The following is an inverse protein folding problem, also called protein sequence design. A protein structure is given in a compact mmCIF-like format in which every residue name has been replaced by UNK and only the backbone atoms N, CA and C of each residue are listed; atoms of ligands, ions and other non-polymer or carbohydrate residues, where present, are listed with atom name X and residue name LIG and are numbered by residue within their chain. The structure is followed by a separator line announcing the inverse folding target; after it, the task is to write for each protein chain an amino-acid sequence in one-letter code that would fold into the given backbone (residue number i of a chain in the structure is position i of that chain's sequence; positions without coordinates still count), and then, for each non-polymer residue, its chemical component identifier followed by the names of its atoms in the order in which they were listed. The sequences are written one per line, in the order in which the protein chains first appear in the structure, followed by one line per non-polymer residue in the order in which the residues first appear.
data_IF_865984322851
#
_entry.id   IF_865984322851
#
_cell.length_a   1.000
_cell.length_b   1.000
_cell.length_c   1.000
_cell.angle_alpha   90.00
_cell.angle_beta   90.00
_cell.angle_gamma   90.00
#
_symmetry.space_group_name_H-M   'P 1'
#
loop_
_entity.id
_entity.type
_entity.pdbx_description
1 polymer ?
#
# COMPACT_ATOMS: atom_id res chain seq x y z
N UNK A 1 -12.35 -55.37 16.71
CA UNK A 1 -11.93 -54.57 15.69
C UNK A 1 -10.64 -53.40 16.16
N UNK A 2 -9.79 -53.52 15.64
CA UNK A 2 -9.38 -51.96 16.07
C UNK A 2 -8.68 -51.17 15.23
N UNK A 3 -9.62 -49.81 15.33
CA UNK A 3 -9.87 -48.66 14.50
C UNK A 3 -8.64 -48.03 14.30
N UNK A 4 -8.15 -47.47 13.61
CA UNK A 4 -6.88 -47.08 13.31
C UNK A 4 -7.68 -45.37 12.91
N UNK A 5 -7.70 -44.60 14.31
CA UNK A 5 -7.71 -43.09 13.43
C UNK A 5 -6.08 -42.15 13.11
N UNK A 6 -6.43 -42.13 11.74
CA UNK A 6 -5.84 -41.45 10.77
C UNK A 6 -5.82 -39.93 10.99
N UNK A 7 -4.52 -39.21 12.03
CA UNK A 7 -5.22 -37.80 11.96
C UNK A 7 -3.64 -37.13 10.82
N UNK A 8 -4.86 -36.55 9.76
CA UNK A 8 -4.40 -36.01 8.90
C UNK A 8 -3.69 -34.66 9.72
N UNK A 9 -2.50 -34.28 9.98
CA UNK A 9 -1.93 -33.18 10.60
C UNK A 9 -2.03 -32.37 8.71
N UNK A 10 -2.69 -31.58 8.87
CA UNK A 10 -2.72 -30.59 8.29
C UNK A 10 -1.62 -29.17 8.33
N UNK A 11 -0.51 -29.75 7.39
CA UNK A 11 0.65 -28.33 8.32
C UNK A 11 0.26 -27.39 6.87
N UNK A 12 -0.50 -26.01 7.74
CA UNK A 12 -1.08 -25.09 6.78
C UNK A 12 0.90 -23.89 6.49
N UNK A 13 1.31 -24.40 5.16
CA UNK A 13 2.27 -24.05 4.83
C UNK A 13 2.22 -22.24 5.14
N UNK A 14 2.62 -21.78 5.91
CA UNK A 14 2.59 -19.85 6.56
C UNK A 14 3.67 -19.51 5.46
N UNK A 15 3.01 -19.48 4.25
CA UNK A 15 3.50 -18.68 3.12
C UNK A 15 3.54 -17.11 3.63
N UNK A 16 4.55 -16.43 3.33
CA UNK A 16 4.51 -15.35 3.83
C UNK A 16 3.59 -14.42 2.58
N UNK A 17 2.57 -14.19 3.34
CA UNK A 17 1.93 -13.26 2.34
C UNK A 17 2.27 -11.68 2.04
N UNK A 18 3.09 -11.31 1.12
CA UNK A 18 3.44 -9.80 1.22
C UNK A 18 2.42 -8.99 1.03
N UNK A 19 0.88 -9.49 1.02
CA UNK A 19 -0.18 -8.58 0.62
C UNK A 19 -0.69 -8.53 2.42
N UNK A 20 -1.16 -7.28 2.27
CA UNK A 20 -1.35 -6.93 4.28
C UNK A 20 -2.71 -7.17 4.01
N UNK A 21 -3.36 -7.65 5.40
CA UNK A 21 -4.83 -7.90 5.48
C UNK A 21 -5.21 -6.47 5.76
N UNK A 22 -6.39 -6.05 5.42
CA UNK A 22 -7.38 -4.45 5.41
C UNK A 22 -6.65 -3.56 6.49
N UNK A 23 -7.27 -4.38 7.21
CA UNK A 23 -7.20 -3.24 9.27
C UNK A 23 -5.80 -3.39 9.38
N UNK A 24 -4.87 -3.81 9.21
CA UNK A 24 -3.23 -3.64 9.15
C UNK A 24 -3.34 -2.35 7.90
N UNK A 25 -3.71 -2.11 7.04
CA UNK A 25 -3.85 -1.12 6.25
C UNK A 25 -4.39 -0.28 6.95
N UNK A 26 -5.81 -0.36 7.36
CA UNK A 26 -6.13 0.91 8.02
C UNK A 26 -5.26 1.35 9.25
N UNK A 27 -5.07 0.39 10.15
CA UNK A 27 -4.32 0.72 11.37
C UNK A 27 -2.98 1.75 10.89
N UNK A 28 -1.96 1.23 9.96
CA UNK A 28 -1.16 2.07 9.29
C UNK A 28 -0.87 3.37 8.75
N UNK A 29 -2.65 3.47 8.27
CA UNK A 29 -2.99 5.00 7.81
C UNK A 29 -3.26 5.81 8.97
N UNK A 30 -4.21 4.96 9.67
CA UNK A 30 -4.79 6.13 10.67
C UNK A 30 -3.16 6.25 11.76
N UNK A 31 -2.19 5.72 12.27
CA UNK A 31 -0.93 6.15 12.47
C UNK A 31 -0.51 7.07 11.64
N UNK A 32 -0.34 7.15 10.53
CA UNK A 32 1.02 7.84 9.71
C UNK A 32 0.43 9.13 10.25
N UNK A 33 -1.21 9.77 10.04
CA UNK A 33 -1.72 10.93 10.42
C UNK A 33 -1.74 11.60 8.94
N UNK A 34 -2.23 10.34 8.05
CA UNK A 34 -2.75 11.29 6.63
C UNK A 34 -3.90 11.72 6.31
N UNK A 35 -4.52 11.17 7.72
CA UNK A 35 -6.55 11.00 7.47
C UNK A 35 -6.31 12.86 7.41
N UNK A 36 -7.85 13.34 6.25
CA UNK A 36 -8.08 14.72 6.40
C UNK A 36 -7.39 15.88 5.67
N UNK A 37 -5.47 15.29 5.23
CA UNK A 37 -4.92 16.00 4.46
C UNK A 37 -5.59 16.51 2.92
N UNK A 38 -6.37 17.57 2.58
CA UNK A 38 -7.11 17.92 1.54
C UNK A 38 -8.49 17.30 1.25
N UNK A 39 -8.93 16.76 2.41
CA UNK A 39 -10.04 16.48 2.77
C UNK A 39 -10.30 15.03 2.56
N UNK A 40 -9.02 14.19 2.33
CA UNK A 40 -9.54 12.23 2.24
C UNK A 40 -9.81 12.18 3.11
N UNK A 41 -10.66 11.29 2.85
CA UNK A 41 -10.92 10.27 4.22
C UNK A 41 -10.18 9.22 4.36
N UNK A 42 -10.18 8.46 5.41
CA UNK A 42 -9.48 7.23 5.61
C UNK A 42 -9.54 6.01 5.00
N UNK A 43 -10.95 6.14 4.02
CA UNK A 43 -11.35 4.94 2.79
C UNK A 43 -10.79 5.49 1.65
N UNK A 44 -10.13 6.45 1.42
CA UNK A 44 -9.83 7.18 -0.02
C UNK A 44 -8.10 6.34 0.15
N UNK A 45 -7.63 6.56 1.09
CA UNK A 45 -5.87 5.71 1.00
C UNK A 45 -5.94 4.41 1.24
N UNK A 46 -6.73 3.99 1.61
CA UNK A 46 -7.18 2.20 1.58
C UNK A 46 -7.73 1.65 0.44
N UNK A 47 -8.89 2.10 -0.07
CA UNK A 47 -9.27 2.46 -1.09
C UNK A 47 -7.78 2.09 -2.60
N UNK A 48 -7.20 3.80 -2.39
CA UNK A 48 -6.03 3.36 -3.62
C UNK A 48 -5.25 2.43 -2.69
N UNK A 49 -5.06 1.79 -2.08
CA UNK A 49 -3.70 0.77 -1.58
C UNK A 49 -4.28 -0.48 -2.01
N UNK A 50 -5.52 -0.96 -2.60
CA UNK A 50 -6.11 -2.07 -2.82
C UNK A 50 -6.08 -2.08 -4.11
N UNK A 51 -6.69 -0.71 -5.22
CA UNK A 51 -6.66 -0.41 -6.87
C UNK A 51 -5.18 -0.75 -7.09
N UNK A 52 -4.25 -0.09 -6.57
CA UNK A 52 -2.78 -0.18 -6.45
C UNK A 52 -2.22 -1.13 -6.39
N UNK A 53 -1.79 -2.32 -5.62
CA UNK A 53 -1.66 -3.34 -5.46
C UNK A 53 -2.08 -4.21 -4.52
N UNK A 54 -3.49 -4.46 -4.42
CA UNK A 54 -4.30 -5.47 -3.95
C UNK A 54 -3.54 -5.66 -2.27
N UNK A 55 -3.06 -4.56 -1.56
CA UNK A 55 -2.42 -4.70 -0.89
C UNK A 55 -0.90 -4.95 -0.43
N UNK A 56 -0.62 -6.34 -1.72
CA UNK A 56 1.12 -6.78 -1.96
C UNK A 56 1.76 -5.19 -1.62
N UNK A 57 2.92 -5.49 -0.66
CA UNK A 57 3.82 -4.80 -0.24
C UNK A 57 5.16 -5.11 -1.21
N UNK A 58 5.26 -6.09 -1.66
CA UNK A 58 6.06 -6.57 -2.81
C UNK A 58 6.03 -6.11 -4.13
N UNK A 59 5.17 -5.53 -4.50
CA UNK A 59 4.51 -5.40 -5.97
C UNK A 59 5.38 -4.61 -6.24
N UNK A 60 6.30 -4.97 -7.45
CA UNK A 60 7.24 -3.86 -8.01
C UNK A 60 6.52 -4.05 -9.66
N UNK A 61 6.32 -3.40 -10.36
CA UNK A 61 5.80 -3.11 -11.65
C UNK A 61 7.15 -2.14 -12.34
N UNK A 62 7.13 -2.85 -13.01
CA UNK A 62 8.96 -2.02 -13.44
C UNK A 62 8.28 -1.37 -14.86
N UNK A 63 8.96 -0.15 -15.03
CA UNK A 63 10.30 0.16 -14.84
C UNK A 63 10.25 1.04 -13.71
N UNK A 64 9.19 1.70 -13.03
CA UNK A 64 9.40 2.45 -11.69
C UNK A 64 8.13 2.49 -10.47
N UNK A 65 7.71 1.56 -10.76
CA UNK A 65 6.35 1.36 -9.49
C UNK A 65 6.71 0.57 -8.04
N UNK A 66 6.35 1.12 -7.00
CA UNK A 66 6.84 0.29 -5.85
C UNK A 66 5.59 0.06 -4.75
N UNK A 67 5.97 -0.93 -4.39
CA UNK A 67 5.11 -1.23 -2.92
C UNK A 67 3.69 -1.11 -3.20
N UNK A 68 3.15 -0.94 -1.60
CA UNK A 68 1.55 -0.77 -1.50
C UNK A 68 0.93 -0.39 -2.27
N UNK A 69 1.28 1.30 -2.45
CA UNK A 69 1.17 2.60 -2.78
C UNK A 69 1.51 2.60 -4.17
N UNK A 70 2.20 1.71 -4.78
CA UNK A 70 2.79 1.93 -6.34
C UNK A 70 3.14 3.47 -6.85
N UNK A 71 4.70 3.76 -5.61
CA UNK A 71 5.15 5.32 -5.72
C UNK A 71 6.33 4.98 -6.74
N UNK A 72 6.27 6.10 -7.63
CA UNK A 72 7.34 6.13 -8.47
C UNK A 72 8.41 6.87 -8.11
N UNK A 73 9.38 6.17 -8.49
CA UNK A 73 10.70 6.17 -8.77
C UNK A 73 11.62 7.21 -9.55
N UNK A 74 10.54 7.87 -10.17
CA UNK A 74 11.47 9.04 -11.05
C UNK A 74 10.73 10.61 -10.17
N UNK A 75 9.97 10.58 -9.34
CA UNK A 75 9.49 11.52 -8.28
C UNK A 75 10.40 11.61 -6.96
N UNK A 76 9.54 10.18 -6.53
CA UNK A 76 9.44 10.15 -4.79
C UNK A 76 10.83 9.47 -4.39
N UNK A 77 11.07 8.02 -4.66
CA UNK A 77 12.19 7.38 -4.18
C UNK A 77 13.43 6.91 -4.95
N UNK A 78 14.25 6.75 -4.49
CA UNK A 78 15.55 6.25 -5.30
C UNK A 78 15.60 4.63 -5.49
N UNK A 79 15.69 4.56 -6.76
CA UNK A 79 15.83 2.65 -7.34
C UNK A 79 17.29 2.57 -7.72
N UNK A 80 17.99 3.31 -7.90
CA UNK A 80 19.54 3.56 -8.35
C UNK A 80 19.66 3.89 -9.92
N UNK A 81 18.48 3.15 -10.48
CA UNK A 81 18.50 3.14 -11.97
C UNK A 81 17.92 4.09 -12.40
N UNK A 82 16.86 4.76 -12.03
CA UNK A 82 15.85 5.66 -12.79
C UNK A 82 16.91 7.29 -12.89
N UNK A 83 16.80 7.42 -14.08
CA UNK A 83 17.84 8.66 -14.60
C UNK A 83 17.01 10.25 -14.28
N UNK A 84 17.63 11.31 -13.85
CA UNK A 84 17.04 12.63 -13.49
C UNK A 84 16.16 12.29 -12.79
N UNK A 85 16.08 11.31 -11.77
CA UNK A 85 14.80 11.16 -10.66
C UNK A 85 14.72 12.38 -9.55
N UNK A 86 14.01 12.53 -8.57
CA UNK A 86 14.21 13.59 -7.52
C UNK A 86 14.25 13.19 -6.02
N UNK A 87 13.52 11.79 -5.95
CA UNK A 87 13.93 11.55 -4.68
C UNK A 87 12.91 12.17 -3.24
N UNK A 88 11.81 13.10 -3.54
CA UNK A 88 11.38 13.72 -3.00
C UNK A 88 10.93 13.28 -1.40
N UNK A 89 10.84 12.18 -1.31
CA UNK A 89 10.79 11.45 -0.36
C UNK A 89 12.25 11.45 0.51
N UNK A 90 13.36 11.25 0.03
CA UNK A 90 14.23 11.36 0.70
C UNK A 90 14.53 9.11 0.94
N UNK A 91 13.83 8.70 0.52
CA UNK A 91 14.12 7.33 1.07
C UNK A 91 14.68 6.40 -0.59
N UNK A 92 15.18 5.47 -0.41
CA UNK A 92 15.67 3.84 -1.80
C UNK A 92 14.24 3.35 -1.88
N UNK A 93 13.88 3.26 -2.81
CA UNK A 93 12.55 2.51 -3.21
C UNK A 93 12.41 1.21 -3.11
N UNK A 94 13.82 0.53 -2.44
CA UNK A 94 13.57 -0.92 -2.10
C UNK A 94 13.22 -0.86 -0.82
N UNK A 95 12.91 0.15 0.34
CA UNK A 95 12.39 0.19 1.60
C UNK A 95 11.05 0.08 1.16
N UNK A 96 10.09 0.73 0.27
CA UNK A 96 9.17 0.19 0.27
C UNK A 96 8.43 -0.95 -0.44
N UNK A 97 8.96 -2.16 -0.29
CA UNK A 97 9.08 -3.18 -0.97
C UNK A 97 9.02 -4.36 0.36
N UNK A 98 8.31 -3.89 1.60
CA UNK A 98 8.32 -4.83 2.82
C UNK A 98 7.26 -4.62 3.64
N UNK A 99 6.46 -5.27 4.94
CA UNK A 99 5.53 -5.75 5.02
C UNK A 99 5.28 -4.38 6.19
N UNK A 100 6.31 -3.71 6.57
CA UNK A 100 5.74 -2.25 7.26
C UNK A 100 5.85 -1.49 6.35
N UNK A 101 4.46 -0.57 6.50
CA UNK A 101 4.45 0.33 5.48
C UNK A 101 4.68 1.70 5.95
N UNK A 102 5.33 1.97 7.13
CA UNK A 102 5.32 3.19 7.69
C UNK A 102 6.28 4.08 7.48
N UNK A 103 7.25 3.83 6.34
CA UNK A 103 7.51 5.12 5.10
C UNK A 103 7.12 5.10 4.26
N UNK A 104 6.60 4.07 3.75
CA UNK A 104 5.41 3.92 2.72
C UNK A 104 4.54 4.94 3.16
N UNK A 105 4.00 5.67 4.07
CA UNK A 105 2.89 5.89 4.53
C UNK A 105 3.42 7.59 5.05
N UNK A 106 4.63 7.10 5.18
CA UNK A 106 5.03 8.95 5.70
C UNK A 106 5.27 9.14 3.90
N UNK A 107 5.56 8.48 2.93
CA UNK A 107 6.02 9.02 1.59
C UNK A 107 4.90 9.42 1.11
N UNK A 108 3.45 8.80 1.32
CA UNK A 108 2.59 9.14 0.85
C UNK A 108 1.74 10.78 1.61
N UNK A 109 2.12 10.41 2.41
CA UNK A 109 2.01 11.73 3.12
C UNK A 109 2.58 13.24 2.53
N UNK A 110 3.91 13.01 1.83
CA UNK A 110 4.01 14.12 1.27
C UNK A 110 3.78 14.17 -0.07
N UNK A 111 3.27 12.98 -0.97
CA UNK A 111 2.68 12.99 -1.88
C UNK A 111 1.59 13.86 -1.83
N UNK A 112 0.57 13.54 -1.30
CA UNK A 112 -0.64 14.24 -1.34
C UNK A 112 -0.91 15.22 -0.92
N UNK A 113 0.14 16.27 -0.17
CA UNK A 113 0.73 16.98 0.43
C UNK A 113 0.85 18.44 -1.26
N UNK A 114 1.57 17.49 -1.88
CA UNK A 114 1.59 18.10 -3.32
C UNK A 114 0.10 18.84 -3.93
N UNK A 115 0.28 19.70 -4.93
CA UNK A 115 -0.89 20.18 -5.48
C UNK A 115 -1.67 19.00 -6.29
N UNK A 116 -0.86 18.00 -6.93
CA UNK A 116 -1.98 16.80 -7.52
C UNK A 116 -2.74 16.34 -6.18
N UNK A 117 -2.26 16.00 -4.83
CA UNK A 117 -3.20 14.91 -4.12
C UNK A 117 -3.24 13.88 -4.53
N UNK A 118 -4.19 13.21 -4.58
CA UNK A 118 -4.85 11.77 -4.49
C UNK A 118 -4.50 11.66 -6.01
N UNK A 119 -4.73 12.44 -6.54
CA UNK A 119 -5.14 13.02 -8.57
C UNK A 119 -3.86 12.10 -8.94
N UNK A 120 -3.01 12.22 -7.73
CA UNK A 120 -1.53 12.13 -8.79
C UNK A 120 -1.65 10.00 -9.21
N UNK A 121 -2.96 9.43 -8.94
CA UNK A 121 -2.45 8.10 -9.05
C UNK A 121 -3.96 7.55 -9.70
N UNK A 122 -3.96 7.26 -11.24
CA UNK A 122 -4.97 6.38 -11.73
C UNK A 122 -5.86 5.64 -11.22
N UNK A 123 -5.02 4.57 -10.40
CA UNK A 123 -5.70 3.50 -9.85
C UNK A 123 -6.83 4.75 -8.84
N UNK A 124 -6.37 5.93 -8.21
CA UNK A 124 -7.67 6.13 -6.93
C UNK A 124 -8.43 7.13 -7.65
N UNK A 125 -8.40 7.47 -9.11
CA UNK A 125 -9.02 8.42 -9.99
C UNK A 125 -10.00 7.51 -10.59
N UNK A 126 -9.87 6.23 -10.77
CA UNK A 126 -10.60 5.68 -11.79
C UNK A 126 -11.80 5.04 -11.00
N UNK A 127 -11.10 4.64 -9.38
CA UNK A 127 -11.72 3.73 -9.22
C UNK A 127 -12.11 3.98 -7.58
N UNK A 128 -11.69 5.27 -6.82
CA UNK A 128 -12.03 5.43 -5.43
C UNK A 128 -12.81 6.77 -5.34
N UNK A 129 -12.25 7.94 -6.78
CA UNK A 129 -12.77 9.45 -6.48
C UNK A 129 -14.12 9.47 -6.59
N UNK A 130 -14.41 10.02 -5.92
CA UNK A 130 -16.44 10.34 -5.90
C UNK A 130 -17.66 9.74 -5.49
N UNK A 131 -16.74 8.04 -5.09
CA UNK A 131 -17.06 6.87 -4.91
C UNK A 131 -17.17 6.81 -3.26
N UNK A 132 -18.44 5.42 -2.90
CA UNK A 132 -18.68 5.41 -1.48
C UNK A 132 -17.39 4.11 -1.23
N UNK A 133 -16.54 4.84 -0.39
CA UNK A 133 -15.10 4.34 0.18
C UNK A 133 -15.15 3.74 1.30
N UNK A 134 -16.39 3.99 1.98
CA UNK A 134 -16.91 3.23 3.25
C UNK A 134 -16.56 1.56 3.83
N UNK A 135 -16.81 0.81 2.26
CA UNK A 135 -16.40 -0.57 2.51
C UNK A 135 -15.26 -1.22 2.95
N UNK A 136 -14.39 0.12 2.72
CA UNK A 136 -12.49 -0.19 2.90
C UNK A 136 -12.13 -0.02 4.06
N UNK A 137 -12.72 0.78 4.89
CA UNK A 137 -12.41 1.04 6.44
C UNK A 137 -13.58 0.26 7.43
N UNK A 138 -14.52 -0.31 7.00
CA UNK A 138 -15.79 -1.12 7.74
C UNK A 138 -15.57 -2.70 8.58
N UNK A 139 -15.67 -2.20 9.71
CA UNK A 139 -15.12 -3.34 10.41
C UNK A 139 -14.06 -3.89 11.00
N UNK A 140 -13.20 -2.00 10.89
CA UNK A 140 -11.51 -2.09 11.44
C UNK A 140 -11.89 -0.64 11.99
#
# INVERSE_FOLDING_TARGET
MKIYLLFLVAFALAGNSWALDRCSVVRAIRRGGVVGIKGYTLGDYVCLAYHASRYDTSLNRSPTEYGIFQINSYWWCDDGKTPRRKNLCGLPCKNLLNTNISDDVKCLKTIVSDPNGLGAWNAWKNNCKGKNVSSYVRGC
#
